data_IF_461072098901
#
_entry.id   IF_461072098901
#
_cell.length_a   1.000
_cell.length_b   1.000
_cell.length_c   1.000
_cell.angle_alpha   90.00
_cell.angle_beta   90.00
_cell.angle_gamma   90.00
#
_symmetry.space_group_name_H-M   'P 1'
#
loop_
_entity.id
_entity.type
_entity.pdbx_description
1 polymer ?
#
# COMPACT_ATOMS: atom_id res chain seq x y z
N UNK A 1 24.13 1.17 3.51
CA UNK A 1 22.10 1.33 3.35
C UNK A 1 22.48 2.06 4.73
N UNK A 2 21.61 2.86 5.00
CA UNK A 2 21.12 2.85 6.43
C UNK A 2 20.10 2.41 7.03
N UNK A 3 20.19 1.92 8.58
CA UNK A 3 19.87 0.69 9.42
C UNK A 3 18.05 1.63 9.10
N UNK A 4 17.64 2.61 8.99
CA UNK A 4 15.95 2.94 8.53
C UNK A 4 15.41 2.51 7.09
N UNK A 5 16.59 2.83 6.27
CA UNK A 5 16.40 2.35 4.75
C UNK A 5 16.11 0.57 5.06
N UNK A 6 16.84 0.09 5.49
CA UNK A 6 16.39 -1.27 5.49
C UNK A 6 14.95 -1.85 6.44
N UNK A 7 15.03 -1.24 7.58
CA UNK A 7 13.44 -1.02 8.56
C UNK A 7 12.09 -1.24 7.06
N UNK A 8 12.66 0.05 6.64
CA UNK A 8 11.53 -0.11 5.07
C UNK A 8 11.53 -0.86 4.52
N UNK A 9 12.20 -1.14 3.83
CA UNK A 9 12.29 -2.50 2.77
C UNK A 9 11.74 -4.09 3.19
N UNK A 10 12.57 -3.77 4.45
CA UNK A 10 11.97 -5.09 5.34
C UNK A 10 9.90 -5.02 5.45
N UNK A 11 9.78 -4.25 5.75
CA UNK A 11 8.33 -3.54 6.37
C UNK A 11 7.65 -3.21 5.00
N UNK A 12 8.23 -3.12 3.54
CA UNK A 12 7.32 -3.32 2.26
C UNK A 12 7.53 -4.69 2.02
N UNK A 13 7.90 -5.36 1.91
CA UNK A 13 8.21 -7.38 2.14
C UNK A 13 6.97 -7.73 2.85
N UNK A 14 7.13 -7.66 4.18
CA UNK A 14 6.33 -8.06 4.87
C UNK A 14 4.88 -7.75 4.49
N UNK A 15 4.73 -6.15 4.54
CA UNK A 15 3.70 -5.87 3.80
C UNK A 15 2.92 -5.91 2.84
N UNK A 16 3.80 -6.40 1.86
CA UNK A 16 2.91 -6.97 0.52
C UNK A 16 2.85 -9.00 1.23
N UNK A 17 3.91 -9.71 1.64
CA UNK A 17 3.11 -11.13 1.71
C UNK A 17 2.20 -11.06 2.26
N UNK A 18 2.18 -10.68 3.92
CA UNK A 18 1.31 -10.93 4.87
C UNK A 18 -0.35 -10.55 3.92
N UNK A 19 -0.73 -9.54 3.51
CA UNK A 19 -1.90 -9.43 2.72
C UNK A 19 -2.27 -10.57 1.53
N UNK A 20 -1.22 -10.81 0.54
CA UNK A 20 -1.65 -11.77 -0.38
C UNK A 20 -1.63 -13.02 -0.12
N UNK A 21 -0.63 -13.53 1.24
CA UNK A 21 -1.64 -14.57 1.71
C UNK A 21 -2.64 -15.21 2.26
N UNK A 22 -3.38 -14.10 2.82
CA UNK A 22 -5.12 -13.81 3.00
C UNK A 22 -5.98 -13.89 1.61
N UNK A 23 -5.71 -13.08 0.63
CA UNK A 23 -6.22 -12.66 -0.42
C UNK A 23 -5.96 -13.87 -1.43
N UNK A 24 -4.78 -14.49 -1.47
CA UNK A 24 -5.08 -15.37 -2.76
C UNK A 24 -5.65 -16.64 -2.15
N UNK A 25 -5.83 -17.16 -1.12
CA UNK A 25 -6.59 -18.36 -1.16
C UNK A 25 -8.05 -17.63 -1.49
N UNK A 26 -8.63 -16.67 -0.61
CA UNK A 26 -10.00 -16.03 -1.29
C UNK A 26 -10.47 -16.05 -2.55
N UNK A 27 -9.64 -15.27 -3.27
CA UNK A 27 -9.33 -15.06 -4.51
C UNK A 27 -9.87 -16.44 -5.39
N UNK A 28 -8.91 -17.30 -4.97
CA UNK A 28 -9.24 -18.86 -5.68
C UNK A 28 -10.47 -19.30 -5.21
N UNK A 29 -11.27 -18.90 -4.08
CA UNK A 29 -12.61 -19.93 -3.90
C UNK A 29 -13.76 -18.56 -4.42
N UNK A 30 -13.38 -17.39 -4.51
CA UNK A 30 -14.65 -16.64 -4.98
C UNK A 30 -14.60 -16.10 -6.42
N UNK A 31 -13.49 -16.39 -6.97
CA UNK A 31 -12.84 -15.51 -8.47
C UNK A 31 -12.31 -14.12 -7.66
N UNK A 32 -11.70 -13.86 -9.32
CA UNK A 32 -11.59 -12.13 -9.22
C UNK A 32 -12.64 -11.20 -9.40
N UNK A 33 -13.51 -11.29 -8.54
CA UNK A 33 -14.65 -10.15 -8.45
C UNK A 33 -14.60 -9.40 -7.60
N UNK A 34 -13.76 -7.63 -8.07
CA UNK A 34 -14.37 -6.48 -7.05
C UNK A 34 -15.76 -6.44 -6.49
N UNK A 35 -16.45 -6.65 -6.52
CA UNK A 35 -17.81 -6.11 -6.14
C UNK A 35 -17.85 -7.36 -4.85
N UNK A 36 -17.60 -8.19 -5.03
CA UNK A 36 -17.66 -10.12 -3.84
C UNK A 36 -16.56 -9.70 -2.87
N UNK A 37 -15.34 -8.80 -3.07
CA UNK A 37 -14.19 -8.57 -2.54
C UNK A 37 -15.05 -7.46 -1.72
N UNK A 38 -15.27 -6.23 -1.95
CA UNK A 38 -15.84 -5.05 -1.68
C UNK A 38 -16.68 -5.67 -0.12
N UNK A 39 -17.64 -6.51 -0.63
CA UNK A 39 -18.58 -6.68 0.22
C UNK A 39 -18.40 -7.42 0.99
N UNK A 40 -17.46 -8.92 0.41
CA UNK A 40 -16.38 -9.41 1.89
C UNK A 40 -15.84 -8.38 3.13
N UNK A 41 -15.22 -7.36 2.68
CA UNK A 41 -14.63 -6.11 3.56
C UNK A 41 -15.59 -5.23 4.52
N UNK A 42 -16.38 -5.45 4.21
CA UNK A 42 -17.64 -4.50 4.86
C UNK A 42 -19.16 -5.65 5.16
N UNK A 43 -18.50 -7.22 5.17
CA UNK A 43 -19.27 -8.07 6.45
C UNK A 43 -20.04 -7.89 7.16
N UNK A 44 -19.25 -6.59 8.17
CA UNK A 44 -19.38 -6.51 9.83
C UNK A 44 -18.55 -4.37 9.95
N UNK A 45 -19.50 -4.07 11.40
CA UNK A 45 -19.10 -2.72 11.39
C UNK A 45 -17.81 -3.43 11.54
N UNK A 46 -16.74 -3.81 12.40
CA UNK A 46 -15.80 -3.76 12.46
C UNK A 46 -14.76 -3.72 11.12
N UNK A 47 -14.88 -4.66 10.19
CA UNK A 47 -14.60 -5.01 9.86
C UNK A 47 -14.48 -3.79 8.40
N UNK A 48 -15.74 -3.10 8.06
CA UNK A 48 -16.03 -1.83 7.85
C UNK A 48 -15.34 -0.89 8.27
N UNK A 49 -15.09 -0.81 9.34
CA UNK A 49 -14.17 0.57 10.24
C UNK A 49 -12.81 0.20 9.44
N UNK A 50 -12.39 -0.72 9.32
CA UNK A 50 -10.86 -0.85 9.15
C UNK A 50 -10.91 -0.81 7.38
N UNK A 51 -11.65 -0.87 6.74
CA UNK A 51 -11.62 -0.70 5.47
C UNK A 51 -11.78 0.45 5.13
N UNK A 52 -12.56 1.23 6.06
CA UNK A 52 -12.44 2.73 5.66
C UNK A 52 -11.20 3.78 6.51
N UNK A 53 -10.46 2.94 7.46
CA UNK A 53 -9.52 3.25 7.73
C UNK A 53 -8.15 2.81 7.13
N UNK A 54 -8.21 2.11 6.20
CA UNK A 54 -7.01 1.56 5.41
C UNK A 54 -7.67 2.69 3.77
N UNK A 55 -8.56 3.07 3.25
CA UNK A 55 -8.67 3.83 2.13
C UNK A 55 -8.69 5.24 2.43
N UNK A 56 -8.74 5.71 3.88
CA UNK A 56 -8.71 7.35 3.96
C UNK A 56 -7.13 7.30 4.00
N UNK A 57 -6.40 6.03 4.69
CA UNK A 57 -4.69 5.66 4.64
C UNK A 57 -4.23 6.00 3.16
N UNK A 58 -4.65 5.28 2.44
CA UNK A 58 -4.21 5.70 1.07
C UNK A 58 -4.54 6.63 0.30
N UNK A 59 -5.46 7.58 0.50
CA UNK A 59 -5.86 8.29 -0.08
C UNK A 59 -4.75 9.39 0.58
N UNK A 60 -4.57 9.87 1.73
CA UNK A 60 -3.61 10.60 2.69
C UNK A 60 -1.94 10.24 2.00
N UNK A 61 -1.58 8.94 1.56
CA UNK A 61 -0.24 8.64 0.71
C UNK A 61 -0.38 8.91 -0.55
N UNK A 62 -1.40 8.88 -1.13
CA UNK A 62 -1.40 9.04 -2.70
C UNK A 62 -1.36 11.03 -2.87
N UNK A 63 -1.80 11.51 -1.96
CA UNK A 63 -1.67 13.38 -1.83
C UNK A 63 -0.74 13.59 -1.56
N UNK A 64 0.09 12.87 -1.03
CA UNK A 64 1.86 12.95 -0.44
C UNK A 64 2.70 12.67 -1.75
N UNK A 65 2.50 11.28 -1.74
CA UNK A 65 3.18 11.22 -3.11
C UNK A 65 3.02 12.24 -4.23
N UNK A 66 1.85 12.67 -4.79
CA UNK A 66 1.70 13.60 -5.49
C UNK A 66 2.41 15.27 -5.28
N UNK A 67 2.12 15.55 -3.73
CA UNK A 67 3.22 16.66 -3.56
C UNK A 67 4.65 16.45 -3.62
N UNK A 68 5.06 15.22 -2.98
CA UNK A 68 6.76 14.82 -3.29
C UNK A 68 7.30 15.31 -4.45
N UNK A 69 6.19 14.52 -6.04
CA UNK A 69 6.59 14.96 -7.27
C UNK A 69 6.37 16.17 -7.14
N UNK A 70 5.90 17.02 -7.06
CA UNK A 70 5.70 18.29 -7.37
C UNK A 70 7.35 19.27 -7.02
N UNK A 71 7.47 18.73 -5.58
CA UNK A 71 8.81 19.50 -5.05
C UNK A 71 10.30 18.99 -5.11
N UNK A 72 10.18 17.88 -5.43
CA UNK A 72 11.32 16.65 -6.08
C UNK A 72 11.89 16.53 -7.22
N UNK A 73 10.43 16.28 -7.85
CA UNK A 73 10.46 15.93 -9.47
C UNK A 73 10.81 14.73 -9.74
N UNK A 74 10.86 13.80 -8.57
CA UNK A 74 10.97 12.55 -8.79
C UNK A 74 10.47 11.60 -8.78
N UNK A 75 10.12 10.87 -10.26
CA UNK A 75 8.83 10.29 -10.92
C UNK A 75 9.17 8.82 -10.71
N UNK A 76 10.14 8.17 -10.11
CA UNK A 76 10.27 6.96 -9.69
C UNK A 76 9.52 6.67 -8.32
N UNK A 77 8.99 7.34 -7.72
CA UNK A 77 8.21 7.86 -6.34
C UNK A 77 6.30 7.05 -7.07
N UNK A 78 6.38 6.80 -8.36
CA UNK A 78 4.90 7.03 -8.85
C UNK A 78 4.63 5.51 -8.65
N UNK A 79 5.19 4.74 -8.52
CA UNK A 79 5.41 3.51 -8.87
C UNK A 79 4.89 2.62 -7.07
N UNK A 80 4.78 3.68 -6.31
CA UNK A 80 4.34 3.24 -5.19
C UNK A 80 2.60 3.63 -5.21
N UNK A 81 1.49 3.53 -6.18
CA UNK A 81 0.28 4.80 -6.28
C UNK A 81 -0.14 2.98 -7.10
N UNK A 82 0.37 2.16 -7.92
CA UNK A 82 -0.21 1.35 -8.76
C UNK A 82 -0.03 0.21 -7.55
N UNK A 83 1.16 0.29 -6.36
CA UNK A 83 1.84 -1.03 -5.23
C UNK A 83 0.90 -0.96 -4.48
N UNK A 84 -0.08 0.34 -4.01
CA UNK A 84 -0.59 0.75 -2.47
C UNK A 84 -2.40 -0.03 -2.98
N UNK A 85 -2.42 0.18 -4.38
CA UNK A 85 -3.68 -0.41 -4.78
C UNK A 85 -3.56 -2.21 -4.97
N UNK A 86 -2.94 -2.54 -5.50
CA UNK A 86 -2.90 -3.68 -6.42
C UNK A 86 -2.08 -4.77 -5.11
N UNK A 87 -1.53 -4.09 -4.09
CA UNK A 87 -0.51 -4.85 -2.71
C UNK A 87 -1.41 -4.38 -1.58
N UNK A 88 -1.43 -3.20 -1.50
CA UNK A 88 -1.74 -2.44 -0.08
C UNK A 88 -1.55 -1.59 0.25
N UNK A 89 -1.67 -0.98 1.30
CA UNK A 89 -1.25 0.90 1.96
C UNK A 89 0.07 0.14 2.35
N UNK A 90 -0.16 -0.93 3.18
CA UNK A 90 1.03 -1.64 4.32
C UNK A 90 2.39 -1.84 3.39
N UNK A 91 2.40 -1.91 1.94
CA UNK A 91 3.46 -2.24 1.10
C UNK A 91 3.79 -0.81 0.64
N UNK A 92 3.06 0.11 -0.09
CA UNK A 92 3.12 1.31 -0.18
C UNK A 92 4.11 2.48 0.57
N UNK A 93 3.47 2.32 1.18
CA UNK A 93 3.66 3.32 2.78
C UNK A 93 5.45 3.25 2.78
N UNK A 94 5.78 2.07 3.14
CA UNK A 94 7.43 1.62 3.73
C UNK A 94 8.06 1.79 2.39
N UNK A 95 7.43 1.48 1.36
CA UNK A 95 8.44 1.35 -0.30
C UNK A 95 8.49 3.18 -0.22
N UNK A 96 7.59 3.63 -0.32
CA UNK A 96 7.30 5.05 -0.28
C UNK A 96 8.71 6.35 0.34
N UNK A 97 8.78 5.75 2.31
CA UNK A 97 9.73 5.92 2.42
C UNK A 97 11.24 5.72 1.91
N UNK A 98 10.69 4.58 1.61
CA UNK A 98 12.33 3.89 1.18
C UNK A 98 12.61 4.57 0.17
N UNK A 99 12.09 5.04 -0.97
CA UNK A 99 12.89 5.94 -2.22
C UNK A 99 12.89 7.56 -1.99
N UNK A 100 11.78 7.84 -0.77
CA UNK A 100 12.22 9.22 -0.36
C UNK A 100 13.18 9.36 0.27
N UNK A 101 13.67 8.22 1.04
CA UNK A 101 15.51 8.50 1.62
C UNK A 101 16.67 7.98 1.07
N UNK A 102 16.68 8.39 -0.52
CA UNK A 102 17.35 8.44 -0.91
C UNK A 102 18.00 9.56 -1.14
N UNK A 103 19.38 9.64 -1.69
CA UNK A 103 19.81 10.92 -1.75
C UNK A 103 19.46 11.41 -2.96
N UNK A 104 18.80 13.04 -2.83
CA UNK A 104 18.32 13.66 -4.73
C UNK A 104 19.78 13.78 -4.96
N UNK A 105 19.54 13.27 -6.45
CA UNK A 105 20.80 13.47 -7.62
C UNK A 105 20.58 14.49 -7.87
#
# INVERSE_FOLDING_TARGET
MSVLRLIYLCLAVVGAVVPMLHYLPWARQNGFDPGLLVATWKVNPASTALYYDILISAIALNVWIVAEIYVRRDYWVLICLPLTYLVGVSCGLPLFLFLRSRPVR
#
